data_IF_549292315189
#
_entry.id   IF_549292315189
#
_cell.length_a   1.000
_cell.length_b   1.000
_cell.length_c   1.000
_cell.angle_alpha   90.00
_cell.angle_beta   90.00
_cell.angle_gamma   90.00
#
_symmetry.space_group_name_H-M   'P 1'
#
loop_
_entity.id
_entity.type
_entity.pdbx_description
1 polymer ?
#
# COMPACT_ATOMS: atom_id res chain seq x y z
N UNK A 1 1.12 6.00 22.62
CA UNK A 1 0.90 6.47 21.22
C UNK A 1 1.30 7.67 21.12
N UNK A 2 1.32 8.39 20.05
CA UNK A 2 1.43 9.70 19.15
C UNK A 2 0.93 10.79 19.90
N UNK A 3 -0.18 10.53 19.23
CA UNK A 3 -1.50 11.45 20.18
C UNK A 3 -1.75 11.88 21.79
N UNK A 4 -1.54 10.52 22.84
CA UNK A 4 -1.35 10.72 23.86
C UNK A 4 -0.13 11.28 24.43
N UNK A 5 0.73 11.17 23.63
CA UNK A 5 2.24 11.37 24.19
C UNK A 5 3.17 13.15 23.24
N UNK A 6 1.69 13.71 22.52
CA UNK A 6 1.53 14.83 22.42
C UNK A 6 0.65 16.29 23.11
N UNK A 7 0.12 14.96 23.70
CA UNK A 7 -1.36 15.77 24.61
C UNK A 7 -2.16 16.38 23.43
N UNK A 8 -2.66 15.66 22.59
CA UNK A 8 -3.06 15.92 21.62
C UNK A 8 -4.80 15.96 22.14
N UNK A 9 -5.38 17.17 21.63
CA UNK A 9 -7.10 17.23 22.03
C UNK A 9 -7.95 16.67 21.19
N UNK A 10 -8.92 16.20 21.58
CA UNK A 10 -9.76 14.47 20.75
C UNK A 10 -10.39 14.92 20.04
N UNK A 11 -10.64 16.26 19.60
CA UNK A 11 -11.05 16.83 18.38
C UNK A 11 -9.82 16.78 17.21
N UNK A 12 -8.73 17.37 17.59
CA UNK A 12 -7.65 16.83 16.64
C UNK A 12 -7.28 15.48 16.37
N UNK A 13 -7.07 14.70 17.47
CA UNK A 13 -7.38 13.25 17.07
C UNK A 13 -8.51 12.69 16.43
N UNK A 14 -9.72 13.19 16.69
CA UNK A 14 -10.94 12.74 14.92
C UNK A 14 -10.63 13.13 14.11
N UNK A 15 -10.05 14.43 13.72
CA UNK A 15 -9.58 15.26 12.49
C UNK A 15 -8.45 13.89 11.37
N UNK A 16 -7.40 14.11 12.51
CA UNK A 16 -6.22 12.92 11.95
C UNK A 16 -6.77 11.86 11.79
N UNK A 17 -7.72 11.03 12.52
CA UNK A 17 -8.23 9.92 12.07
C UNK A 17 -8.85 9.62 10.69
N UNK A 18 -10.18 10.71 10.88
CA UNK A 18 -10.66 10.95 9.84
C UNK A 18 -9.90 11.06 8.45
N UNK A 19 -8.76 11.90 8.54
CA UNK A 19 -7.74 12.08 7.40
C UNK A 19 -6.96 11.17 7.01
N UNK A 20 -6.35 9.92 7.97
CA UNK A 20 -6.06 8.88 7.44
C UNK A 20 -6.57 7.75 7.45
N UNK A 21 -7.87 7.67 7.46
CA UNK A 21 -9.27 7.16 7.18
C UNK A 21 -9.26 7.17 5.81
N UNK A 22 -9.83 8.51 5.42
CA UNK A 22 -10.27 8.88 3.76
C UNK A 22 -9.05 8.55 3.22
N UNK A 23 -7.59 9.19 3.67
CA UNK A 23 -6.29 8.74 2.84
C UNK A 23 -5.95 7.49 2.68
N UNK A 24 -6.39 6.58 3.56
CA UNK A 24 -6.39 4.60 3.29
C UNK A 24 -7.20 4.36 2.13
N UNK A 25 -8.13 4.30 2.51
CA UNK A 25 -9.48 3.93 1.67
C UNK A 25 -9.04 4.34 0.35
N UNK A 26 -9.01 5.90 -0.27
CA UNK A 26 -8.73 6.68 -1.15
C UNK A 26 -7.47 5.33 -2.40
N UNK A 27 -6.83 5.63 -1.37
CA UNK A 27 -4.75 4.97 -1.93
C UNK A 27 -5.50 3.82 -2.28
N UNK A 28 -6.17 3.15 -1.35
CA UNK A 28 -6.02 1.89 -1.39
C UNK A 28 -6.53 1.70 -2.77
N UNK A 29 -7.75 2.26 -2.76
CA UNK A 29 -8.92 1.96 -4.33
C UNK A 29 -7.48 2.35 -5.09
N UNK A 30 -6.96 3.55 -5.43
CA UNK A 30 -5.83 3.94 -6.24
C UNK A 30 -5.33 2.88 -7.03
N UNK A 31 -4.15 2.19 -5.37
CA UNK A 31 -3.60 0.71 -5.97
C UNK A 31 -4.35 -0.39 -6.34
N UNK A 32 -5.55 -0.56 -6.12
CA UNK A 32 -6.15 -1.76 -6.92
C UNK A 32 -6.68 -1.10 -8.02
N UNK A 33 -6.71 -0.14 -8.59
CA UNK A 33 -7.17 0.58 -9.95
C UNK A 33 -5.79 0.38 -10.76
N UNK A 34 -4.81 0.45 -10.11
CA UNK A 34 -3.28 0.59 -10.88
C UNK A 34 -3.25 -0.87 -11.41
N UNK A 35 -3.80 -1.58 -10.16
CA UNK A 35 -3.36 -3.24 -10.36
C UNK A 35 -4.06 -3.75 -11.38
N UNK A 36 -5.34 -3.38 -11.49
CA UNK A 36 -6.87 -3.78 -12.43
C UNK A 36 -6.31 -3.62 -13.92
N UNK A 37 -5.58 -2.20 -14.41
CA UNK A 37 -4.97 -1.33 -15.21
C UNK A 37 -4.03 -2.42 -15.72
N UNK A 38 -2.62 -2.77 -14.82
CA UNK A 38 -1.74 -3.70 -15.37
C UNK A 38 -1.89 -5.01 -15.71
N UNK A 39 -2.57 -6.02 -14.85
CA UNK A 39 -3.06 -6.93 -15.20
C UNK A 39 -4.31 -7.47 -15.98
N UNK A 40 -4.44 -6.69 -16.45
CA UNK A 40 -5.64 -6.98 -18.10
C UNK A 40 -5.99 -7.90 -18.48
N UNK A 41 -4.37 -8.61 -18.72
CA UNK A 41 -4.00 -9.66 -19.87
C UNK A 41 -3.96 -10.83 -19.11
N UNK A 42 -3.27 -10.29 -17.38
CA UNK A 42 -2.99 -11.72 -16.49
C UNK A 42 -5.07 -12.14 -16.03
N UNK A 43 -5.62 -11.08 -15.96
CA UNK A 43 -7.07 -11.19 -15.04
C UNK A 43 -7.92 -11.84 -16.15
N UNK A 44 -8.28 -11.21 -17.32
CA UNK A 44 -8.52 -12.35 -18.58
C UNK A 44 -8.42 -13.82 -18.79
N UNK A 45 -7.30 -14.80 -18.43
CA UNK A 45 -6.84 -15.69 -18.62
C UNK A 45 -7.42 -16.38 -17.17
N UNK A 46 -7.67 -15.78 -16.07
CA UNK A 46 -8.49 -16.18 -14.78
C UNK A 46 -9.94 -16.77 -14.29
N UNK A 47 -10.01 -17.77 -14.50
CA UNK A 47 -11.45 -18.06 -14.16
C UNK A 47 -11.96 -16.90 -13.25
N UNK A 48 -11.35 -16.58 -11.68
CA UNK A 48 -11.96 -15.80 -10.84
C UNK A 48 -11.62 -14.36 -11.24
N UNK A 49 -10.78 -13.81 -12.25
CA UNK A 49 -10.45 -12.73 -12.27
C UNK A 49 -10.76 -11.88 -13.25
N UNK A 50 -11.56 -13.01 -14.30
CA UNK A 50 -11.88 -12.67 -15.03
C UNK A 50 -13.34 -11.11 -15.92
N UNK A 51 -13.73 -12.06 -14.55
CA UNK A 51 -15.36 -11.10 -14.48
C UNK A 51 -14.56 -9.36 -14.15
N UNK A 52 -13.41 -9.41 -14.22
CA UNK A 52 -13.45 -8.12 -12.88
C UNK A 52 -13.63 -6.73 -14.27
N UNK A 53 -13.94 -5.51 -13.58
CA UNK A 53 -14.60 -4.14 -14.61
C UNK A 53 -13.73 -3.84 -16.09
N UNK A 54 -12.25 -3.34 -15.60
CA UNK A 54 -11.68 -3.41 -16.89
C UNK A 54 -11.03 -4.77 -17.39
N UNK A 55 -10.96 -5.75 -16.92
CA UNK A 55 -10.99 -7.10 -17.65
C UNK A 55 -11.92 -7.80 -18.74
N UNK A 56 -13.03 -7.79 -18.27
CA UNK A 56 -14.21 -7.51 -18.69
C UNK A 56 -14.81 -6.41 -19.70
N UNK A 57 -14.14 -5.60 -20.07
CA UNK A 57 -14.93 -4.42 -20.87
C UNK A 57 -15.84 -3.66 -20.50
N UNK A 58 -16.43 -4.06 -19.07
CA UNK A 58 -17.66 -2.88 -18.65
C UNK A 58 -16.79 -1.74 -18.31
N UNK A 59 -15.67 -1.22 -18.05
CA UNK A 59 -14.98 0.18 -18.28
C UNK A 59 -13.85 -0.16 -19.34
N UNK A 60 -13.96 0.97 -19.93
CA UNK A 60 -13.00 0.85 -20.81
C UNK A 60 -11.16 1.90 -20.02
N UNK A 61 -10.38 1.52 -20.79
CA UNK A 61 -9.31 2.10 -20.28
C UNK A 61 -8.92 3.56 -19.43
N UNK A 62 -9.12 4.35 -20.59
CA UNK A 62 -9.68 6.05 -20.45
C UNK A 62 -10.75 6.27 -19.32
N UNK A 63 -11.63 5.39 -19.22
CA UNK A 63 -12.36 5.64 -18.05
C UNK A 63 -11.88 5.36 -16.43
N UNK A 64 -11.09 4.34 -16.43
CA UNK A 64 -10.51 3.85 -15.58
C UNK A 64 -9.20 5.13 -14.84
N UNK A 65 -8.42 5.10 -16.30
CA UNK A 65 -7.53 6.50 -16.03
C UNK A 65 -7.69 8.04 -15.17
N UNK A 66 -9.38 8.31 -15.71
CA UNK A 66 -10.00 9.38 -14.86
C UNK A 66 -10.78 9.14 -13.69
N UNK A 67 -10.89 7.74 -13.47
CA UNK A 67 -11.25 7.31 -11.81
C UNK A 67 -10.07 7.44 -10.77
N UNK A 68 -8.67 6.53 -11.65
CA UNK A 68 -7.03 6.47 -10.53
C UNK A 68 -6.95 8.25 -10.68
N UNK A 69 -7.14 9.34 -11.62
CA UNK A 69 -7.26 10.76 -11.88
C UNK A 69 -7.89 10.98 -10.65
N UNK A 70 -9.14 10.64 -10.25
CA UNK A 70 -9.65 11.32 -9.31
C UNK A 70 -9.74 10.87 -7.76
N UNK A 71 -8.99 9.87 -7.99
CA UNK A 71 -8.40 8.75 -6.49
C UNK A 71 -7.15 9.56 -5.88
N UNK A 72 -6.02 9.68 -7.06
CA UNK A 72 -4.65 10.36 -6.94
C UNK A 72 -4.86 11.88 -6.56
N UNK A 73 -5.90 12.68 -7.16
CA UNK A 73 -6.63 13.95 -6.76
C UNK A 73 -6.68 13.50 -5.17
N UNK A 74 -7.70 13.14 -4.94
CA UNK A 74 -8.25 13.16 -3.67
C UNK A 74 -7.46 12.50 -2.14
N UNK A 75 -6.16 11.49 -2.63
CA UNK A 75 -5.10 11.21 -1.69
C UNK A 75 -4.32 12.59 -1.85
N UNK A 76 -3.97 13.03 -3.06
CA UNK A 76 -3.33 14.84 -2.40
C UNK A 76 -3.90 15.50 -2.11
N UNK A 77 -5.12 15.73 -1.76
CA UNK A 77 -5.78 16.63 -0.81
C UNK A 77 -5.48 16.41 0.23
N UNK A 78 -5.64 15.35 0.58
CA UNK A 78 -5.53 14.05 1.96
C UNK A 78 -3.69 15.07 2.45
N UNK A 79 -2.99 14.51 1.69
CA UNK A 79 -1.85 14.90 1.51
C UNK A 79 -1.56 16.45 2.17
N UNK A 80 -2.08 16.85 1.40
CA UNK A 80 -1.19 18.48 1.72
C UNK A 80 -1.98 19.18 2.96
N UNK A 81 -2.83 18.63 3.59
CA UNK A 81 -3.44 18.97 5.09
C UNK A 81 -2.57 18.44 5.86
N UNK A 82 -1.55 17.70 5.35
CA UNK A 82 -0.64 16.91 6.76
C UNK A 82 0.54 18.35 7.02
N UNK A 83 1.72 18.01 7.74
CA UNK A 83 2.87 18.87 8.13
C UNK A 83 3.43 18.70 6.84
N UNK A 84 4.56 19.69 6.56
CA UNK A 84 5.56 19.50 5.58
C UNK A 84 6.52 18.55 5.86
N UNK A 85 6.83 18.35 7.12
CA UNK A 85 7.71 17.17 7.57
C UNK A 85 7.45 15.53 6.87
N UNK A 86 6.10 15.81 7.40
CA UNK A 86 5.37 14.28 7.37
C UNK A 86 4.51 14.56 5.63
N UNK A 87 5.14 15.19 4.98
CA UNK A 87 4.53 15.32 3.18
C UNK A 87 5.79 14.88 2.53
N UNK A 88 7.30 15.79 2.75
CA UNK A 88 8.32 15.52 2.48
C UNK A 88 8.80 13.72 3.01
N UNK A 89 8.46 13.10 4.29
CA UNK A 89 8.52 11.67 4.56
C UNK A 89 7.84 10.52 3.89
N UNK A 90 6.35 11.15 3.45
CA UNK A 90 5.19 10.53 2.22
C UNK A 90 6.03 10.14 0.75
N UNK A 91 6.68 11.50 0.70
CA UNK A 91 7.76 11.31 -0.82
C UNK A 91 8.70 10.06 -0.76
N UNK A 92 9.51 9.99 0.32
CA UNK A 92 10.48 8.80 0.78
C UNK A 92 10.11 7.66 -0.21
N UNK A 93 8.68 7.15 0.56
CA UNK A 93 7.69 5.46 0.37
C UNK A 93 8.22 5.40 -1.33
N UNK A 94 7.95 6.40 -1.96
CA UNK A 94 7.86 6.47 -3.62
C UNK A 94 8.45 5.56 -4.50
N UNK A 95 9.62 5.09 -3.93
CA UNK A 95 10.49 4.37 -4.57
C UNK A 95 10.10 3.10 -4.06
N UNK A 96 9.72 2.60 -2.82
CA UNK A 96 9.55 1.13 -2.44
C UNK A 96 8.24 1.13 -2.98
N UNK A 97 7.11 1.99 -2.92
CA UNK A 97 6.22 1.77 -3.50
C UNK A 97 6.09 1.65 -5.40
N UNK A 98 6.59 2.25 -5.67
CA UNK A 98 7.05 1.99 -7.05
C UNK A 98 7.84 0.53 -7.58
N UNK A 99 8.75 -0.07 -6.74
CA UNK A 99 9.79 -1.45 -7.20
C UNK A 99 8.98 -2.39 -6.72
N UNK A 100 8.24 -2.11 -5.56
CA UNK A 100 7.78 -3.18 -4.97
C UNK A 100 7.11 -4.48 -6.04
N UNK A 101 5.76 -4.26 -7.41
CA UNK A 101 5.22 -5.11 -7.99
C UNK A 101 6.60 -5.01 -8.80
N UNK A 102 7.94 -5.00 -9.14
CA UNK A 102 8.58 -5.70 -10.38
C UNK A 102 9.41 -6.94 -9.06
N UNK A 103 9.15 -6.54 -7.46
CA UNK A 103 10.38 -7.48 -6.85
C UNK A 103 9.52 -9.08 -6.90
N UNK A 104 8.58 -9.31 -7.36
CA UNK A 104 8.16 -10.49 -7.58
C UNK A 104 8.78 -11.39 -8.96
N UNK A 105 9.63 -10.38 -9.73
CA UNK A 105 10.42 -11.13 -11.12
C UNK A 105 11.88 -11.49 -10.49
N UNK A 106 12.23 -10.53 -9.75
CA UNK A 106 13.68 -10.21 -9.36
C UNK A 106 13.93 -10.87 -7.87
N UNK A 107 13.31 -11.15 -6.92
CA UNK A 107 13.31 -11.55 -5.66
C UNK A 107 12.63 -12.93 -5.02
N UNK A 108 12.74 -13.40 -4.63
CA UNK A 108 12.26 -14.37 -3.40
C UNK A 108 11.51 -13.79 -2.33
N UNK A 109 11.60 -12.58 -2.29
CA UNK A 109 11.26 -12.06 -0.92
C UNK A 109 10.44 -11.18 -0.83
N UNK A 110 9.72 -10.94 -2.68
CA UNK A 110 8.49 -9.18 -2.46
C UNK A 110 7.43 -9.54 -1.35
N UNK A 111 7.41 -10.36 -0.38
CA UNK A 111 6.39 -10.07 0.69
C UNK A 111 7.36 -9.33 1.67
N UNK A 112 8.61 -8.79 1.62
CA UNK A 112 9.31 -8.59 2.34
C UNK A 112 9.29 -6.92 1.71
N UNK A 113 9.25 -7.22 0.54
CA UNK A 113 9.49 -5.59 -0.08
C UNK A 113 7.38 -4.64 0.24
N UNK A 114 6.67 -5.84 -0.07
CA UNK A 114 5.41 -5.26 0.23
C UNK A 114 5.29 -5.18 2.10
N UNK A 115 6.03 -5.70 2.56
CA UNK A 115 5.89 -5.36 4.02
C UNK A 115 6.67 -4.25 4.12
N UNK A 116 7.64 -3.66 3.76
CA UNK A 116 8.19 -1.84 3.53
C UNK A 116 7.26 -1.17 3.14
N UNK A 117 6.91 -1.33 2.02
CA UNK A 117 5.89 -0.22 1.44
C UNK A 117 4.84 -0.16 2.20
N UNK A 118 3.85 -1.21 2.51
CA UNK A 118 2.45 -1.02 3.21
C UNK A 118 2.71 -0.52 4.59
N UNK A 119 3.32 -0.66 5.69
CA UNK A 119 3.39 -0.65 7.41
C UNK A 119 4.26 0.76 6.86
N UNK A 120 4.25 1.70 5.90
CA UNK A 120 4.99 2.92 5.97
C UNK A 120 4.28 3.56 6.62
N UNK A 121 2.92 3.77 6.39
CA UNK A 121 1.51 4.58 6.79
C UNK A 121 1.70 4.96 8.52
N UNK A 122 2.31 3.61 9.10
CA UNK A 122 2.64 3.47 10.69
C UNK A 122 3.68 4.84 10.87
N UNK A 123 4.26 4.66 10.43
CA UNK A 123 5.78 5.72 10.05
C UNK A 123 5.18 7.33 9.74
N UNK A 124 4.39 7.24 9.50
CA UNK A 124 3.65 8.78 8.68
C UNK A 124 2.23 9.33 9.65
N UNK A 125 1.69 8.02 10.11
CA UNK A 125 1.10 8.29 11.56
C UNK A 125 1.65 9.04 12.67
N UNK A 126 2.88 8.61 13.21
CA UNK A 126 3.59 8.81 13.95
C UNK A 126 4.19 10.55 13.64
N UNK A 127 4.51 10.98 12.36
CA UNK A 127 5.16 12.49 11.74
C UNK A 127 4.00 13.33 11.36
N UNK A 128 2.70 12.73 11.08
CA UNK A 128 1.62 13.34 11.16
C UNK A 128 1.05 14.53 12.68
N UNK A 129 1.57 13.65 13.44
CA UNK A 129 1.01 14.20 14.77
C UNK A 129 2.32 15.02 15.55
N UNK A 130 3.53 14.44 15.37
CA UNK A 130 4.86 14.66 16.09
C UNK A 130 5.83 16.06 15.41
N UNK A 131 5.46 16.42 14.21
CA UNK A 131 6.39 16.57 13.17
C UNK A 131 7.80 16.39 12.79
N UNK A 132 7.83 15.01 13.67
CA UNK A 132 9.69 14.82 14.00
C UNK A 132 9.18 13.17 13.68
N UNK A 133 10.70 12.45 13.38
CA UNK A 133 10.76 11.01 13.62
C UNK A 133 11.24 11.11 14.66
N UNK A 134 10.21 9.97 15.86
CA UNK A 134 11.54 9.06 16.66
C UNK A 134 11.74 7.94 16.97
N UNK A 135 13.16 7.88 16.03
CA UNK A 135 13.25 6.19 16.00
C UNK A 135 13.07 4.90 17.20
N UNK A 136 13.04 5.14 17.73
CA UNK A 136 13.10 4.60 19.13
C UNK A 136 11.96 3.98 19.53
N UNK A 137 10.58 4.70 19.14
CA UNK A 137 8.90 4.20 19.07
C UNK A 137 8.41 3.70 17.51
N UNK A 138 8.75 4.53 16.68
CA UNK A 138 8.74 4.47 15.41
C UNK A 138 8.70 3.00 14.52
N UNK A 139 10.64 2.75 14.92
CA UNK A 139 11.06 1.68 14.37
C UNK A 139 10.72 0.45 14.85
N UNK A 140 10.18 -0.14 16.31
CA UNK A 140 9.88 -1.35 16.61
C UNK A 140 8.43 -1.49 16.37
N UNK A 141 7.37 -0.27 16.15
CA UNK A 141 6.57 -0.37 15.76
C UNK A 141 5.96 -1.12 13.82
N UNK A 142 7.02 -0.29 13.21
CA UNK A 142 7.21 -0.31 11.91
C UNK A 142 7.67 -1.53 11.24
N UNK A 143 9.05 -2.46 12.56
CA UNK A 143 9.34 -3.41 12.00
C UNK A 143 8.46 -5.05 12.85
N UNK A 144 7.50 -4.33 13.09
CA UNK A 144 6.44 -5.06 13.79
C UNK A 144 5.37 -5.60 12.70
N UNK A 145 5.26 -4.38 12.44
CA UNK A 145 4.20 -4.59 11.15
C UNK A 145 4.82 -5.00 9.90
N UNK A 146 5.88 -4.66 9.75
CA UNK A 146 6.85 -5.33 8.10
C UNK A 146 6.85 -7.04 8.50
N UNK A 147 7.10 -7.43 10.03
CA UNK A 147 7.38 -9.06 9.78
C UNK A 147 5.80 -9.32 10.11
N UNK A 148 4.68 -8.79 10.49
CA UNK A 148 3.29 -9.62 10.45
C UNK A 148 3.52 -9.38 9.16
N UNK A 149 3.41 -8.33 8.09
CA UNK A 149 3.09 -8.17 6.47
C UNK A 149 4.07 -9.60 5.77
N UNK A 150 5.26 -10.08 6.13
CA UNK A 150 5.99 -10.91 5.73
C UNK A 150 5.60 -12.33 6.21
N UNK A 151 5.17 -12.34 7.62
CA UNK A 151 4.22 -13.77 7.76
C UNK A 151 2.71 -14.01 6.68
N UNK A 152 2.00 -13.38 7.59
CA UNK A 152 0.41 -13.09 6.56
C UNK A 152 0.57 -13.47 5.16
N UNK A 153 1.75 -13.06 4.32
CA UNK A 153 1.25 -12.93 2.80
C UNK A 153 2.30 -13.56 2.54
N UNK A 154 2.80 -14.55 3.31
CA UNK A 154 3.89 -15.98 3.01
C UNK A 154 2.63 -16.85 3.05
N UNK A 155 2.01 -16.97 4.31
CA UNK A 155 1.01 -17.95 3.96
C UNK A 155 -0.22 -17.84 2.95
N UNK A 156 -0.58 -16.91 2.62
CA UNK A 156 -1.65 -16.38 1.39
C UNK A 156 -0.80 -17.05 0.32
N UNK A 157 0.11 -16.79 -0.07
CA UNK A 157 0.88 -17.40 -1.12
C UNK A 157 1.41 -18.59 -1.08
N UNK A 158 1.11 -19.43 -0.06
CA UNK A 158 1.10 -20.99 -0.42
C UNK A 158 -0.20 -21.65 -0.76
N UNK A 159 -1.33 -20.68 -1.19
CA UNK A 159 -2.32 -21.25 -1.77
C UNK A 159 -1.90 -21.23 -3.42
N UNK A 160 -1.30 -19.93 -3.59
CA UNK A 160 -0.66 -19.76 -4.79
C UNK A 160 0.48 -20.45 -5.34
N UNK A 161 0.79 -21.43 -5.10
CA UNK A 161 2.40 -21.74 -5.30
C UNK A 161 2.57 -22.63 -6.81
N UNK A 162 1.30 -23.32 -7.23
CA UNK A 162 1.31 -23.93 -8.54
C UNK A 162 1.12 -22.85 -9.37
N UNK A 163 0.40 -21.87 -9.29
CA UNK A 163 0.14 -20.81 -10.20
C UNK A 163 1.36 -19.87 -10.14
N UNK A 164 1.74 -19.67 -9.36
CA UNK A 164 3.49 -19.16 -9.42
C UNK A 164 4.51 -19.78 -10.00
N UNK A 165 4.50 -20.58 -10.20
CA UNK A 165 5.65 -21.51 -10.72
C UNK A 165 5.38 -21.81 -11.99
N UNK A 166 3.89 -21.70 -12.73
CA UNK A 166 3.72 -21.80 -13.79
C UNK A 166 3.74 -20.70 -15.05
N UNK A 167 3.66 -19.09 -13.79
CA UNK A 167 3.73 -18.35 -14.46
C UNK A 167 5.22 -17.19 -14.41
N UNK A 168 6.30 -18.21 -13.89
CA UNK A 168 7.61 -18.05 -13.44
C UNK A 168 7.72 -16.59 -12.21
N UNK A 169 7.10 -16.36 -11.56
CA UNK A 169 7.19 -15.96 -10.70
C UNK A 169 7.92 -16.33 -8.88
N UNK A 170 8.26 -15.57 -8.59
CA UNK A 170 9.24 -15.89 -7.33
C UNK A 170 8.61 -15.00 -5.58
N UNK A 171 8.24 -15.86 -5.22
CA UNK A 171 7.55 -15.70 -3.92
C UNK A 171 8.58 -16.22 -2.63
N UNK A 172 8.36 -16.12 -1.21
CA UNK A 172 9.23 -16.70 -0.46
C UNK A 172 8.28 -18.04 0.09
N UNK A 173 7.27 -17.90 -0.15
CA UNK A 173 6.65 -19.33 -0.74
C UNK A 173 6.85 -19.98 -0.96
N UNK A 174 7.51 -19.89 -2.50
CA UNK A 174 7.88 -20.90 -3.39
C UNK A 174 9.54 -21.12 -2.75
N UNK A 175 10.29 -20.50 -1.69
CA UNK A 175 12.01 -20.85 -1.34
C UNK A 175 11.66 -21.27 -0.25
N UNK A 176 10.42 -21.66 0.91
CA UNK A 176 10.22 -22.33 1.86
C UNK A 176 8.77 -23.50 1.53
#
# INVERSE_FOLDING_TARGET
>A
MAAFSSGMPIPDMAYMLALFGTGAFVMRGAGCTINDLWDVKFDKMVERTRARPIASGVISRPKAFVFLGGQLAAGLAVLVQLNPYTIAFCLGSMPLVTIYPFMKRITYWPQLVLGLAFNWGALVGWTAVTGGMNWGVALPLYAAGVSWTLVYDTIYGHQDKRDDVAAGVKSTSLLF
#
